data_IF_613631306349
#
_entry.id   IF_613631306349
#
_cell.length_a   1.000
_cell.length_b   1.000
_cell.length_c   1.000
_cell.angle_alpha   90.00
_cell.angle_beta   90.00
_cell.angle_gamma   90.00
#
_symmetry.space_group_name_H-M   'P 1'
#
loop_
_entity.id
_entity.type
_entity.pdbx_description
1 polymer ?
#
# COMPACT_ATOMS: atom_id res chain seq x y z
N UNK A 1 0.04 11.15 -18.47
CA UNK A 1 1.28 10.83 -17.30
C UNK A 1 0.74 9.46 -16.96
N UNK A 2 1.66 9.21 -15.97
CA UNK A 2 1.88 7.76 -15.84
C UNK A 2 2.30 7.66 -14.47
N UNK A 3 1.66 6.99 -13.58
CA UNK A 3 1.79 7.39 -11.98
C UNK A 3 2.78 5.41 -11.48
N UNK A 4 3.22 5.48 -10.32
CA UNK A 4 3.93 4.14 -10.26
C UNK A 4 3.30 4.10 -8.53
N UNK A 5 2.55 2.84 -8.14
CA UNK A 5 2.64 2.86 -6.34
C UNK A 5 3.47 1.93 -6.28
N UNK A 6 4.97 1.97 -5.73
CA UNK A 6 5.56 0.83 -5.07
C UNK A 6 5.36 1.09 -3.43
N UNK A 7 5.63 -0.37 -3.28
CA UNK A 7 5.82 -0.73 -1.45
C UNK A 7 6.77 -1.69 -1.79
N UNK A 8 8.27 -0.69 -1.01
CA UNK A 8 9.57 -1.32 -0.81
C UNK A 8 9.77 -1.90 0.74
N UNK A 9 10.45 -2.56 0.70
CA UNK A 9 10.96 -3.38 1.68
C UNK A 9 12.30 -3.42 1.95
N UNK A 10 13.07 -4.00 2.93
CA UNK A 10 14.65 -3.81 2.90
C UNK A 10 15.44 -5.02 1.83
N UNK A 11 14.36 -5.74 0.98
CA UNK A 11 15.52 -6.88 -0.18
C UNK A 11 14.35 -6.36 -1.50
N UNK A 12 14.09 -5.12 -1.25
CA UNK A 12 13.16 -4.27 -2.51
C UNK A 12 11.78 -3.73 -2.52
N UNK A 13 11.05 -4.03 -3.92
CA UNK A 13 10.26 -3.60 -4.44
C UNK A 13 9.28 -5.18 -4.05
N UNK A 14 8.07 -5.26 -3.09
CA UNK A 14 7.73 -6.22 -3.07
C UNK A 14 6.35 -6.39 -4.21
N UNK A 15 5.57 -5.06 -3.81
CA UNK A 15 4.36 -5.07 -4.89
C UNK A 15 4.66 -3.58 -5.79
N UNK A 16 3.68 -3.59 -6.63
CA UNK A 16 3.99 -2.08 -7.36
C UNK A 16 2.06 -2.08 -8.53
N UNK A 17 2.15 -1.28 -8.18
CA UNK A 17 1.08 -0.61 -9.06
C UNK A 17 1.29 0.59 -10.48
N UNK A 18 0.95 0.16 -11.39
CA UNK A 18 0.99 1.08 -12.68
C UNK A 18 -0.24 1.65 -12.97
N UNK A 19 -0.62 2.79 -12.92
CA UNK A 19 -1.87 3.15 -13.52
C UNK A 19 -1.85 4.78 -14.08
N UNK A 20 -2.60 4.56 -15.11
CA UNK A 20 -2.42 6.41 -15.98
C UNK A 20 -3.46 7.09 -15.19
N UNK A 21 -2.51 8.60 -14.89
CA UNK A 21 -2.96 9.86 -14.39
C UNK A 21 -2.71 9.62 -12.92
N UNK A 22 -3.55 10.41 -11.93
CA UNK A 22 -3.35 10.43 -10.14
C UNK A 22 -3.97 8.86 -9.80
N UNK A 23 -3.33 9.24 -8.56
CA UNK A 23 -3.41 7.97 -7.75
C UNK A 23 -4.84 8.74 -6.98
N UNK A 24 -5.76 7.88 -6.50
CA UNK A 24 -6.90 7.96 -6.05
C UNK A 24 -7.00 7.09 -5.03
N UNK A 25 -8.22 7.00 -3.65
CA UNK A 25 -8.54 6.70 -2.32
C UNK A 25 -8.55 5.44 -3.02
N UNK A 26 -9.39 5.05 -4.23
CA UNK A 26 -10.16 3.49 -4.38
C UNK A 26 -8.65 2.26 -5.08
N UNK A 27 -7.65 3.35 -5.74
CA UNK A 27 -6.27 2.69 -6.02
C UNK A 27 -5.75 2.33 -4.91
N UNK A 28 -5.92 2.85 -3.85
CA UNK A 28 -4.80 2.42 -2.74
C UNK A 28 -5.30 1.72 -2.32
N UNK A 29 -6.95 1.58 -2.14
CA UNK A 29 -7.70 0.32 -1.42
C UNK A 29 -7.29 -0.97 -2.21
N UNK A 30 -7.24 -0.62 -3.59
CA UNK A 30 -7.31 -2.09 -4.05
C UNK A 30 -5.44 -2.31 -4.11
N UNK A 31 -4.53 -1.43 -3.94
CA UNK A 31 -3.51 -1.40 -4.55
C UNK A 31 -3.20 -2.44 -2.87
N UNK A 32 -3.89 -1.93 -1.78
CA UNK A 32 -3.53 -2.61 -0.16
C UNK A 32 -4.07 -3.90 -0.44
N UNK A 33 -5.46 -4.50 -0.77
CA UNK A 33 -6.03 -5.63 -0.50
C UNK A 33 -5.46 -6.40 -1.62
N UNK A 34 -4.98 -6.00 -2.93
CA UNK A 34 -4.86 -6.89 -3.68
C UNK A 34 -2.98 -7.63 -3.83
N UNK A 35 -2.36 -6.39 -3.89
CA UNK A 35 -0.95 -6.63 -4.07
C UNK A 35 -0.17 -6.56 -2.77
N UNK A 36 -0.37 -5.46 -2.15
CA UNK A 36 0.74 -5.36 -1.22
C UNK A 36 -0.06 -6.56 0.33
N UNK A 37 -1.06 -6.48 0.62
CA UNK A 37 -1.39 -7.65 1.97
C UNK A 37 -1.14 -8.48 2.09
N UNK A 38 -1.25 -9.59 0.88
CA UNK A 38 -1.12 -10.50 0.60
C UNK A 38 0.41 -11.24 0.81
N UNK A 39 1.30 -9.81 0.67
CA UNK A 39 2.85 -10.33 0.92
C UNK A 39 3.44 -9.61 1.96
N UNK A 40 3.06 -9.24 3.20
CA UNK A 40 3.11 -8.58 3.93
C UNK A 40 2.80 -10.00 5.10
N UNK A 41 3.68 -9.89 6.44
CA UNK A 41 3.15 -10.88 7.85
C UNK A 41 2.33 -10.26 8.86
N UNK A 42 2.04 -11.31 9.72
CA UNK A 42 1.51 -10.38 10.78
C UNK A 42 3.07 -9.80 11.82
N UNK A 43 2.58 -8.49 12.57
CA UNK A 43 3.70 -8.26 13.16
C UNK A 43 4.29 -9.41 14.44
N UNK A 44 5.44 -10.01 14.85
CA UNK A 44 6.34 -8.55 14.49
C UNK A 44 7.56 -9.57 13.28
N UNK A 45 6.61 -10.24 12.50
CA UNK A 45 7.56 -10.64 11.27
C UNK A 45 7.95 -9.94 10.40
N UNK A 46 8.99 -10.67 9.72
CA UNK A 46 9.79 -9.49 8.33
C UNK A 46 8.36 -8.68 7.17
N UNK A 47 8.31 -7.90 7.14
CA UNK A 47 6.98 -7.03 6.11
C UNK A 47 5.94 -6.79 6.98
N UNK A 48 6.28 -6.73 8.62
CA UNK A 48 4.35 -6.55 9.17
C UNK A 48 3.89 -5.13 9.56
N UNK A 49 5.14 -4.29 9.11
CA UNK A 49 4.99 -2.79 9.37
C UNK A 49 4.59 -2.11 8.06
N UNK A 50 3.97 -1.40 8.02
CA UNK A 50 3.66 -0.26 7.09
C UNK A 50 3.40 1.09 7.22
N UNK A 51 4.30 1.69 6.62
CA UNK A 51 4.60 2.91 6.80
C UNK A 51 4.32 3.48 5.27
N UNK A 52 4.04 4.80 5.52
CA UNK A 52 3.08 6.17 4.85
C UNK A 52 3.54 7.35 4.53
N UNK A 53 3.40 8.27 4.27
CA UNK A 53 3.42 9.56 4.52
C UNK A 53 2.13 9.94 4.78
N UNK A 54 2.09 11.14 5.45
CA UNK A 54 0.61 11.56 5.85
C UNK A 54 0.26 12.26 4.86
N UNK A 55 -0.24 12.12 3.55
CA UNK A 55 -1.12 12.44 2.84
C UNK A 55 -2.83 12.45 2.78
N UNK A 56 -3.65 12.92 2.80
CA UNK A 56 -5.06 13.08 2.67
C UNK A 56 -5.93 11.91 1.47
N UNK A 57 -5.23 11.36 1.13
CA UNK A 57 -5.43 10.42 -0.02
C UNK A 57 -5.51 9.06 0.82
N UNK A 58 -4.28 9.06 1.84
CA UNK A 58 -4.71 7.60 3.28
C UNK A 58 -5.64 8.27 4.24
N UNK A 59 -6.26 8.99 4.04
CA UNK A 59 -6.99 8.97 5.27
C UNK A 59 -8.58 8.05 5.00
N UNK A 60 -8.91 7.66 5.48
CA UNK A 60 -10.23 6.73 5.09
C UNK A 60 -10.48 5.69 6.12
N UNK A 61 -11.39 4.97 6.30
CA UNK A 61 -12.02 4.07 7.33
C UNK A 61 -11.27 2.71 7.06
N UNK A 62 -10.94 2.68 5.80
CA UNK A 62 -10.94 1.33 5.22
C UNK A 62 -9.55 0.68 5.23
N UNK A 63 -8.54 2.17 5.16
CA UNK A 63 -6.91 2.05 5.70
C UNK A 63 -6.82 1.28 7.29
N UNK A 64 -7.33 2.22 7.72
CA UNK A 64 -7.53 1.77 9.58
C UNK A 64 -8.28 0.27 9.60
N UNK A 65 -9.02 -0.36 8.65
CA UNK A 65 -9.55 -1.56 9.67
C UNK A 65 -9.22 -3.04 8.55
N UNK A 66 -8.11 -2.70 7.74
CA UNK A 66 -7.55 -3.34 7.31
C UNK A 66 -6.15 -3.97 7.79
N UNK A 67 -5.11 -2.27 8.44
CA UNK A 67 -4.14 -2.44 8.98
C UNK A 67 -4.11 -2.71 11.05
N UNK A 68 -4.89 -3.69 11.20
CA UNK A 68 -5.27 -4.03 12.72
C UNK A 68 -4.46 -4.96 13.13
#
# INVERSE_FOLDING_TARGET
QWTVLPAVAECGVIAAMVLKGSVEHVHIEQFLKRDLLPVMNEYPQPYSVLVLENAHIHHGDLNQSICQ
#
